data_IF_765499902248
#
_entry.id   IF_765499902248
#
_cell.length_a   1.000
_cell.length_b   1.000
_cell.length_c   1.000
_cell.angle_alpha   90.00
_cell.angle_beta   90.00
_cell.angle_gamma   90.00
#
_symmetry.space_group_name_H-M   'P 1'
#
loop_
_entity.id
_entity.type
_entity.pdbx_description
1 polymer ?
#
# COMPACT_ATOMS: atom_id res chain seq x y z
N UNK A 1 18.60 -8.59 -23.26
CA UNK A 1 18.27 -7.04 -22.82
C UNK A 1 19.03 -6.31 -22.12
N UNK A 2 18.91 -5.08 -22.93
CA UNK A 2 20.42 -4.27 -22.60
C UNK A 2 19.80 -3.38 -20.81
N UNK A 3 20.83 -2.96 -20.43
CA UNK A 3 20.50 -2.63 -18.79
C UNK A 3 19.29 -1.45 -18.50
N UNK A 4 19.04 -0.85 -19.86
CA UNK A 4 18.06 0.58 -20.01
C UNK A 4 16.99 -0.09 -20.25
N UNK A 5 16.75 -1.16 -20.97
CA UNK A 5 15.66 -1.95 -21.25
C UNK A 5 14.80 -2.95 -19.70
N UNK A 6 15.91 -2.64 -19.25
CA UNK A 6 15.43 -4.00 -17.85
C UNK A 6 15.07 -2.81 -16.78
N UNK A 7 15.67 -1.74 -16.51
CA UNK A 7 15.17 -0.69 -15.80
C UNK A 7 14.40 -0.22 -15.79
N UNK A 8 13.67 0.29 -17.33
CA UNK A 8 11.99 0.63 -17.22
C UNK A 8 11.41 -0.26 -17.16
N UNK A 9 11.48 -1.51 -17.62
CA UNK A 9 10.57 -2.92 -16.72
C UNK A 9 10.42 -3.18 -15.60
N UNK A 10 11.41 -2.92 -14.83
CA UNK A 10 11.65 -2.84 -13.44
C UNK A 10 10.90 -1.54 -12.82
N UNK A 11 10.78 -0.51 -13.09
CA UNK A 11 10.30 0.98 -12.85
C UNK A 11 8.55 0.45 -13.26
N UNK A 12 7.59 -0.38 -14.48
CA UNK A 12 6.18 -0.69 -14.14
C UNK A 12 5.90 -1.48 -13.26
N UNK A 13 6.98 -2.61 -13.33
CA UNK A 13 6.60 -3.62 -12.21
C UNK A 13 6.76 -3.13 -10.75
N UNK A 14 7.30 -1.71 -10.53
CA UNK A 14 7.18 -1.23 -9.02
C UNK A 14 5.66 -0.16 -9.51
N UNK A 15 5.55 0.36 -10.43
CA UNK A 15 4.49 0.97 -10.07
C UNK A 15 3.27 0.37 -10.04
N UNK A 16 3.04 -0.98 -10.96
CA UNK A 16 2.22 -1.82 -11.33
C UNK A 16 1.69 -2.57 -9.47
N UNK A 17 2.75 -3.00 -9.03
CA UNK A 17 2.95 -3.18 -7.09
C UNK A 17 2.07 -2.18 -6.63
N UNK A 18 2.81 -0.98 -6.69
CA UNK A 18 2.20 0.36 -6.05
C UNK A 18 0.76 0.38 -6.56
N UNK A 19 0.40 0.32 -7.36
CA UNK A 19 -1.45 0.38 -7.78
C UNK A 19 -1.94 -0.56 -7.26
N UNK A 20 -1.67 -2.12 -7.29
CA UNK A 20 -2.64 -2.74 -6.26
C UNK A 20 -2.58 -2.46 -5.09
N UNK A 21 -1.50 -2.30 -4.19
CA UNK A 21 -1.15 -2.17 -2.97
C UNK A 21 -1.82 -0.87 -2.55
N UNK A 22 -1.99 -0.25 -3.21
CA UNK A 22 -2.76 1.30 -2.87
C UNK A 22 -4.00 0.94 -2.83
N UNK A 23 -4.74 0.44 -4.11
CA UNK A 23 -5.92 -0.10 -4.38
C UNK A 23 -6.52 -1.18 -3.08
N UNK A 24 -5.82 -1.83 -2.95
CA UNK A 24 -6.06 -2.93 -1.97
C UNK A 24 -6.41 -1.91 -0.10
N UNK A 25 -5.47 -0.84 0.09
CA UNK A 25 -5.63 -0.20 1.19
C UNK A 25 -6.91 0.85 1.24
N UNK A 26 -7.08 1.39 -0.16
CA UNK A 26 -8.21 2.17 -0.16
C UNK A 26 -9.91 0.92 -0.10
N UNK A 27 -9.94 0.09 -0.98
CA UNK A 27 -10.95 -1.02 -0.58
C UNK A 27 -10.80 -1.39 0.74
N UNK A 28 -10.00 -1.39 1.52
CA UNK A 28 -10.12 -1.98 2.70
C UNK A 28 -10.74 -1.04 3.52
N UNK A 29 -10.04 0.13 3.54
CA UNK A 29 -10.47 1.39 4.24
C UNK A 29 -11.86 1.90 3.94
N UNK A 30 -12.48 1.50 3.01
CA UNK A 30 -14.09 1.65 2.69
C UNK A 30 -14.86 0.21 3.27
N UNK A 31 -14.07 -0.79 3.14
CA UNK A 31 -14.83 -2.31 3.51
C UNK A 31 -15.16 -1.65 5.31
N UNK A 32 -13.94 -1.28 5.98
CA UNK A 32 -13.85 -1.03 7.33
C UNK A 32 -14.94 0.17 7.93
N UNK A 33 -15.33 0.84 7.14
CA UNK A 33 -15.85 2.41 7.33
C UNK A 33 -17.51 1.47 6.98
N UNK A 34 -18.04 0.91 6.00
CA UNK A 34 -19.23 0.50 5.52
C UNK A 34 -19.83 -0.62 6.52
N UNK A 35 -19.09 -1.42 6.98
CA UNK A 35 -19.33 -2.35 8.11
C UNK A 35 -20.00 -1.66 9.74
N UNK A 36 -21.22 -2.19 10.24
CA UNK A 36 -21.39 -1.89 11.63
C UNK A 36 -20.74 -2.86 12.42
N UNK A 37 -19.79 -2.79 13.15
CA UNK A 37 -18.96 -3.58 13.72
C UNK A 37 -20.24 -4.37 14.70
N UNK A 38 -20.35 -5.96 14.08
CA UNK A 38 -21.26 -6.43 15.06
C UNK A 38 -22.26 -7.51 14.17
N UNK A 39 -22.10 -7.90 13.17
CA UNK A 39 -23.26 -8.58 12.58
C UNK A 39 -22.19 -9.83 11.56
N UNK A 40 -23.65 -11.37 11.82
CA UNK A 40 -22.51 -12.58 11.21
C UNK A 40 -22.19 -12.27 9.33
N UNK A 41 -22.99 -11.36 8.67
CA UNK A 41 -22.69 -10.85 7.75
C UNK A 41 -21.82 -10.20 7.32
N UNK A 42 -21.30 -9.15 8.32
CA UNK A 42 -19.96 -8.41 8.44
C UNK A 42 -18.71 -9.31 8.65
N UNK A 43 -18.59 -10.25 9.64
CA UNK A 43 -17.60 -11.41 9.62
C UNK A 43 -17.43 -12.31 8.66
N UNK A 44 -18.34 -12.83 7.68
CA UNK A 44 -18.17 -13.65 6.75
C UNK A 44 -17.20 -12.70 5.41
N UNK A 45 -17.92 -11.28 4.99
CA UNK A 45 -17.39 -10.28 4.03
C UNK A 45 -15.65 -9.99 4.32
N UNK A 46 -15.35 -9.89 5.74
CA UNK A 46 -14.43 -9.54 5.95
C UNK A 46 -13.02 -10.59 6.22
N UNK A 47 -13.72 -11.71 6.41
CA UNK A 47 -12.89 -13.20 5.94
C UNK A 47 -12.32 -13.11 4.44
N UNK A 48 -13.63 -12.86 3.93
CA UNK A 48 -13.23 -12.70 2.35
C UNK A 48 -12.04 -11.46 1.88
N UNK A 49 -12.48 -10.75 2.30
CA UNK A 49 -11.37 -9.32 2.68
C UNK A 49 -9.94 -9.82 2.98
N UNK A 50 -10.00 -10.24 4.16
CA UNK A 50 -8.48 -10.53 4.60
C UNK A 50 -7.79 -11.78 3.60
N UNK A 51 -8.76 -12.88 3.34
CA UNK A 51 -7.65 -13.42 2.18
C UNK A 51 -7.36 -12.85 1.16
N UNK A 52 -8.01 -11.82 0.52
CA UNK A 52 -7.97 -11.08 -0.70
C UNK A 52 -6.18 -10.09 -0.11
N UNK A 53 -6.75 -9.61 1.01
CA UNK A 53 -5.69 -8.70 1.24
C UNK A 53 -3.85 -9.58 1.80
N UNK A 54 -4.43 -10.71 2.52
CA UNK A 54 -3.22 -11.51 2.30
C UNK A 54 -2.60 -12.17 0.89
N UNK A 55 -3.22 -12.14 0.07
CA UNK A 55 -2.58 -13.03 -1.77
C UNK A 55 -2.53 -11.99 -2.45
N UNK A 56 -3.18 -10.87 -2.35
CA UNK A 56 -3.23 -9.48 -3.11
C UNK A 56 -2.49 -8.48 -2.65
N UNK A 57 -3.09 -7.74 -1.74
CA UNK A 57 -2.62 -6.20 -0.82
C UNK A 57 -1.08 -6.47 -0.27
N UNK A 58 -0.70 -7.68 0.42
CA UNK A 58 0.44 -8.23 1.24
C UNK A 58 1.62 -8.20 0.12
N UNK A 59 1.34 -9.08 -0.77
CA UNK A 59 2.31 -9.10 -1.57
C UNK A 59 2.89 -8.48 -2.91
N UNK A 60 1.32 -7.71 -2.64
CA UNK A 60 1.46 -5.71 -3.92
C UNK A 60 2.69 -5.49 -2.87
N UNK A 61 2.39 -4.97 -1.79
CA UNK A 61 3.41 -3.99 -0.84
C UNK A 61 4.92 -4.50 -0.93
N UNK A 62 5.32 -6.04 -1.00
CA UNK A 62 5.87 -6.62 -0.83
C UNK A 62 7.06 -5.99 -1.85
N UNK A 63 6.30 -6.57 -3.69
CA UNK A 63 7.10 -6.46 -4.30
C UNK A 63 7.08 -4.94 -4.81
N UNK A 64 6.34 -3.79 -4.27
CA UNK A 64 6.39 -2.12 -4.12
C UNK A 64 7.93 -2.05 -3.63
N UNK A 65 7.75 -3.19 -2.28
CA UNK A 65 9.45 -2.62 -1.71
C UNK A 65 10.26 -3.12 -2.62
N UNK A 66 10.74 -4.40 -2.57
CA UNK A 66 11.49 -5.24 -3.43
C UNK A 66 11.78 -4.43 -4.94
N UNK A 67 10.88 -3.96 -5.48
CA UNK A 67 11.33 -3.21 -6.67
C UNK A 67 11.57 -1.45 -6.21
N UNK A 68 11.61 -0.94 -5.24
CA UNK A 68 11.85 0.60 -5.15
C UNK A 68 12.95 0.50 -4.71
N UNK A 69 13.31 -0.42 -3.66
CA UNK A 69 14.54 -0.68 -3.48
C UNK A 69 16.32 -0.92 -4.49
N UNK A 70 15.88 -2.02 -5.93
CA UNK A 70 16.28 -2.32 -6.73
C UNK A 70 16.45 -0.87 -7.09
N UNK A 71 15.58 -0.04 -7.81
CA UNK A 71 15.48 0.68 -8.13
C UNK A 71 16.49 1.78 -7.94
N UNK A 72 16.42 2.24 -6.21
CA UNK A 72 17.10 2.92 -5.44
C UNK A 72 18.78 2.85 -5.65
N UNK A 73 18.99 1.43 -5.54
CA UNK A 73 20.18 0.91 -5.99
C UNK A 73 20.58 1.11 -7.26
N UNK A 74 19.87 1.01 -8.52
CA UNK A 74 20.17 1.15 -9.57
C UNK A 74 19.82 2.75 -10.11
N UNK A 75 19.74 3.41 -9.94
CA UNK A 75 19.68 4.78 -9.80
C UNK A 75 20.63 5.64 -9.39
N UNK A 76 21.50 5.27 -8.27
CA UNK A 76 22.62 5.96 -7.83
C UNK A 76 22.64 7.53 -7.07
N UNK A 77 20.94 7.86 -7.01
CA UNK A 77 20.71 9.05 -6.55
C UNK A 77 20.76 9.59 -4.86
N UNK A 78 22.51 9.34 -4.70
CA UNK A 78 22.50 9.84 -3.40
C UNK A 78 22.86 11.56 -2.92
N UNK A 79 22.11 11.67 -2.07
CA UNK A 79 22.79 13.33 -1.98
C UNK A 79 20.83 14.46 -1.94
N UNK A 80 19.88 13.46 -2.39
CA UNK A 80 18.60 14.12 -2.51
C UNK A 80 17.69 13.90 -1.32
N UNK A 81 16.63 14.89 -0.49
CA UNK A 81 15.49 14.62 0.42
C UNK A 81 14.67 13.79 -0.13
N UNK A 82 14.53 13.69 -1.42
CA UNK A 82 13.33 13.34 -2.70
C UNK A 82 13.51 11.43 -2.11
N UNK A 83 13.93 10.89 -2.52
CA UNK A 83 14.19 9.27 -2.15
C UNK A 83 13.90 8.93 -0.74
N UNK A 84 14.62 9.73 0.02
CA UNK A 84 13.70 9.25 1.62
C UNK A 84 12.47 9.96 1.94
N UNK A 85 12.15 10.81 1.36
CA UNK A 85 10.63 11.86 1.31
C UNK A 85 10.16 10.71 1.26
N UNK A 86 10.11 10.33 0.14
CA UNK A 86 9.31 9.24 -0.97
C UNK A 86 9.14 7.98 -0.27
N UNK A 87 10.36 7.29 0.57
CA UNK A 87 10.31 6.17 1.69
C UNK A 87 9.63 6.25 2.52
N UNK A 88 9.54 7.42 3.07
CA UNK A 88 9.16 7.55 4.31
C UNK A 88 6.93 7.35 3.76
N UNK A 89 6.66 8.26 2.95
CA UNK A 89 5.77 7.53 2.71
C UNK A 89 5.06 6.65 2.25
N UNK A 90 5.78 5.69 1.82
CA UNK A 90 5.32 4.12 1.78
C UNK A 90 5.49 3.25 2.82
N UNK A 91 6.21 3.73 3.95
CA UNK A 91 6.99 3.52 5.29
C UNK A 91 4.96 3.92 5.68
N UNK A 92 4.64 4.84 5.38
CA UNK A 92 3.00 5.26 6.69
C UNK A 92 2.45 4.46 5.63
N UNK A 93 1.84 4.19 4.35
CA UNK A 93 1.12 3.22 3.76
C UNK A 93 1.27 1.87 4.10
N UNK A 94 2.39 1.26 4.83
CA UNK A 94 2.61 -0.01 5.39
C UNK A 94 2.31 -0.04 6.25
N UNK A 95 2.53 0.92 7.48
CA UNK A 95 2.25 0.99 8.74
C UNK A 95 0.51 1.14 8.78
N UNK A 96 -0.25 2.07 7.81
CA UNK A 96 -1.72 1.56 7.37
C UNK A 96 -2.44 0.44 7.33
N UNK A 97 -1.39 -0.63 6.02
CA UNK A 97 -1.80 -1.71 6.01
C UNK A 97 -1.91 -2.63 7.29
N UNK A 98 -0.55 -2.38 8.19
CA UNK A 98 -0.93 -3.03 9.27
C UNK A 98 -2.28 -3.00 10.65
N UNK A 99 -2.75 -1.71 10.68
CA UNK A 99 -3.61 -1.34 11.33
C UNK A 99 -5.13 -2.14 10.84
N UNK A 100 -4.66 -1.97 9.23
CA UNK A 100 -6.08 -2.36 8.73
C UNK A 100 -6.20 -3.64 8.49
N UNK A 101 -5.37 -4.78 8.58
CA UNK A 101 -5.16 -5.91 8.59
C UNK A 101 -5.55 -6.61 10.36
N UNK A 102 -5.33 -5.24 11.30
CA UNK A 102 -5.21 -5.90 12.55
C UNK A 102 -7.16 -5.21 12.72
N UNK A 103 -7.34 -4.25 12.42
CA UNK A 103 -8.95 -4.53 12.13
C UNK A 103 -10.19 -5.67 11.51
N UNK A 104 -8.96 -6.08 10.28
CA UNK A 104 -10.14 -6.83 9.78
C UNK A 104 -10.12 -8.15 10.29
N UNK A 105 -8.69 -8.56 10.94
CA UNK A 105 -8.89 -9.94 12.04
C UNK A 105 -9.93 -9.49 13.10
N UNK A 106 -9.78 -8.04 13.80
CA UNK A 106 -10.95 -7.98 15.18
C UNK A 106 -12.66 -8.38 14.49
N UNK A 107 -12.64 -8.06 13.30
CA UNK A 107 -13.90 -7.73 12.49
C UNK A 107 -14.29 -9.61 12.49
N UNK A 108 -13.49 -10.34 11.84
CA UNK A 108 -13.77 -11.45 11.61
C UNK A 108 -13.69 -12.32 12.84
N UNK A 109 -12.83 -12.03 14.09
CA UNK A 109 -13.48 -12.42 15.41
C UNK A 109 -14.71 -12.19 16.21
N UNK A 110 -15.56 -10.65 15.61
CA UNK A 110 -16.51 -10.27 16.10
C UNK A 110 -15.92 -9.69 17.38
N UNK A 111 -14.99 -8.83 17.65
CA UNK A 111 -14.32 -7.84 18.91
C UNK A 111 -14.80 -6.69 18.20
N UNK A 112 -15.48 -5.66 19.06
CA UNK A 112 -15.76 -4.90 19.32
C UNK A 112 -14.52 -3.64 18.88
N UNK A 113 -14.36 -2.81 17.77
CA UNK A 113 -13.38 -2.00 18.15
C UNK A 113 -13.83 -0.79 17.07
N UNK A 114 -12.28 0.44 16.99
CA UNK A 114 -13.16 1.50 16.79
C UNK A 114 -12.54 1.54 15.00
N UNK A 115 -13.14 1.80 13.93
CA UNK A 115 -12.71 1.97 12.30
C UNK A 115 -12.05 3.34 12.84
N UNK A 116 -10.96 2.92 12.30
CA UNK A 116 -9.92 4.29 12.02
C UNK A 116 -10.09 4.83 10.64
N UNK A 117 -9.99 6.57 10.17
CA UNK A 117 -10.65 6.72 9.53
C UNK A 117 -8.60 7.33 8.45
N UNK A 118 -8.53 5.75 7.96
CA UNK A 118 -6.88 5.66 6.93
C UNK A 118 -7.52 5.91 5.90
N UNK A 119 -8.40 6.16 4.98
CA UNK A 119 -9.04 6.63 3.57
C UNK A 119 -8.41 7.92 3.40
N UNK A 120 -8.52 9.14 3.99
CA UNK A 120 -7.77 10.09 3.46
C UNK A 120 -6.64 10.32 3.62
N UNK A 121 -6.05 9.62 4.72
CA UNK A 121 -4.40 9.50 4.89
C UNK A 121 -3.71 8.55 3.56
N UNK A 122 -4.26 7.85 3.01
CA UNK A 122 -3.72 7.08 2.00
C UNK A 122 -4.02 7.85 0.49
N UNK A 123 -5.41 8.53 0.61
CA UNK A 123 -5.53 9.03 -0.96
C UNK A 123 -4.07 10.37 -0.62
N UNK A 124 -4.15 11.37 0.38
CA UNK A 124 -3.17 12.21 0.01
C UNK A 124 -1.75 11.14 -0.02
N UNK A 125 -1.61 10.90 0.54
CA UNK A 125 0.28 9.77 0.25
C UNK A 125 0.38 9.19 -1.36
N UNK A 126 -0.67 8.99 -1.65
CA UNK A 126 -0.57 8.49 -3.30
C UNK A 126 -0.09 9.90 -3.72
N UNK A 127 -1.07 10.43 -3.84
CA UNK A 127 -1.00 12.10 -4.37
C UNK A 127 0.13 12.39 -3.83
N UNK A 128 0.59 12.34 -3.06
CA UNK A 128 2.07 12.96 -2.66
C UNK A 128 3.38 12.42 -3.19
N UNK A 129 2.69 10.52 -2.91
CA UNK A 129 4.17 9.98 -3.80
C UNK A 129 4.19 9.70 -5.35
N UNK A 130 3.14 10.37 -6.29
CA UNK A 130 2.89 10.65 -7.83
C UNK A 130 3.67 11.50 -8.16
N UNK A 131 3.36 12.85 -7.31
CA UNK A 131 4.14 13.86 -7.42
C UNK A 131 5.45 13.90 -7.13
N UNK A 132 5.98 13.43 -6.22
CA UNK A 132 7.25 13.19 -6.24
C UNK A 132 7.80 12.00 -7.29
N UNK A 133 7.15 10.99 -7.45
CA UNK A 133 7.55 10.07 -8.73
C UNK A 133 7.80 11.08 -9.64
N UNK A 134 6.55 12.06 -10.44
CA UNK A 134 7.05 13.06 -11.62
C UNK A 134 8.04 13.92 -11.24
N UNK A 135 8.33 14.55 -10.37
CA UNK A 135 9.02 16.15 -9.93
C UNK A 135 10.26 15.16 -9.36
N UNK A 136 10.42 14.42 -10.01
CA UNK A 136 12.05 13.55 -9.73
C UNK A 136 13.04 15.36 -9.77
N UNK A 137 14.22 15.27 -9.05
CA UNK A 137 14.95 16.60 -9.33
C UNK A 137 16.18 15.72 -10.47
N UNK A 138 16.16 16.82 -11.13
CA UNK A 138 17.36 16.40 -12.56
C UNK A 138 18.63 15.82 -12.04
#
# INVERSE_FOLDING_TARGET
>A
MTLASSYVWLKAFHVASALVFVGGLVGTSVFIRSVLFTSEAASAMAETVRRWDRRVTLPAMLLAWGFGIALAFLGGWTGTLWLPAKAALVVVLSAVHGIQAGQLRRIVNRIPGRAGRTGPLIVCALIAIAILAVVKPS
#
